data_IF_304045233969
#
_entry.id   IF_304045233969
#
_cell.length_a   1.000
_cell.length_b   1.000
_cell.length_c   1.000
_cell.angle_alpha   90.00
_cell.angle_beta   90.00
_cell.angle_gamma   90.00
#
_symmetry.space_group_name_H-M   'P 1'
#
loop_
_entity.id
_entity.type
_entity.pdbx_description
1 polymer ?
#
# COMPACT_ATOMS: atom_id res chain seq x y z
N UNK A 1 -38.45 82.53 -31.44
CA UNK A 1 -37.01 82.22 -31.12
C UNK A 1 -36.22 80.86 -31.94
N UNK A 2 -35.17 80.88 -32.42
CA UNK A 2 -34.90 79.41 -33.41
C UNK A 2 -34.29 79.29 -32.20
N UNK A 3 -34.04 77.95 -32.15
CA UNK A 3 -32.84 77.03 -31.14
C UNK A 3 -31.53 77.41 -31.63
N UNK A 4 -30.49 77.57 -30.24
CA UNK A 4 -29.41 78.13 -30.89
C UNK A 4 -28.71 76.70 -31.07
N UNK A 5 -28.34 76.32 -31.72
CA UNK A 5 -27.48 75.14 -31.93
C UNK A 5 -25.92 75.19 -31.04
N UNK A 6 -25.65 74.75 -30.20
CA UNK A 6 -23.98 74.62 -30.02
C UNK A 6 -23.72 73.61 -30.12
N UNK A 7 -22.67 73.81 -31.44
CA UNK A 7 -21.61 72.59 -31.93
C UNK A 7 -20.42 72.89 -31.07
N UNK A 8 -20.47 71.82 -30.22
CA UNK A 8 -19.10 71.44 -29.66
C UNK A 8 -17.94 70.58 -30.29
N UNK A 9 -17.30 71.21 -30.74
CA UNK A 9 -16.04 70.17 -31.30
C UNK A 9 -15.31 69.76 -30.11
N UNK A 10 -14.95 68.33 -30.24
CA UNK A 10 -14.10 67.76 -29.12
C UNK A 10 -12.67 68.12 -29.49
N UNK A 11 -11.77 68.54 -28.49
CA UNK A 11 -11.28 69.08 -28.53
C UNK A 11 -10.48 67.61 -27.98
N UNK A 12 -9.76 67.06 -28.46
CA UNK A 12 -8.69 66.44 -27.90
C UNK A 12 -7.58 67.01 -27.09
N UNK A 13 -7.90 67.17 -25.75
CA UNK A 13 -7.17 67.60 -24.82
C UNK A 13 -6.13 66.85 -24.10
N UNK A 14 -4.89 66.73 -25.57
CA UNK A 14 -3.73 66.32 -24.99
C UNK A 14 -3.36 66.15 -23.60
N UNK A 15 -3.63 65.65 -22.63
CA UNK A 15 -3.57 66.15 -21.07
C UNK A 15 -2.90 64.93 -20.50
N UNK A 16 -1.79 64.62 -20.12
CA UNK A 16 -1.35 63.06 -19.08
C UNK A 16 -2.31 62.96 -18.54
N UNK A 17 -3.28 62.05 -18.23
CA UNK A 17 -3.70 61.24 -17.18
C UNK A 17 -3.79 60.04 -17.79
N UNK A 18 -3.59 58.92 -16.68
CA UNK A 18 -3.33 57.47 -16.59
C UNK A 18 -3.95 56.94 -17.67
N UNK A 19 -3.26 55.77 -18.36
CA UNK A 19 -3.73 54.55 -19.23
C UNK A 19 -4.44 53.67 -18.47
N UNK A 20 -5.27 53.89 -17.90
CA UNK A 20 -6.60 52.44 -17.11
C UNK A 20 -7.58 52.58 -18.23
N UNK A 21 -7.41 52.28 -19.71
CA UNK A 21 -8.81 52.52 -20.72
C UNK A 21 -9.23 51.12 -20.14
N UNK A 22 -10.66 51.41 -19.11
CA UNK A 22 -11.44 50.55 -18.78
C UNK A 22 -12.17 50.69 -20.30
N UNK A 23 -12.66 49.45 -20.97
CA UNK A 23 -13.73 49.47 -21.93
C UNK A 23 -14.60 49.75 -21.83
N UNK A 24 -14.86 51.09 -22.33
CA UNK A 24 -16.33 51.95 -22.21
C UNK A 24 -17.13 51.80 -23.52
N UNK A 25 -18.30 51.56 -22.97
CA UNK A 25 -18.87 51.21 -24.08
C UNK A 25 -19.10 52.57 -25.17
N UNK A 26 -18.62 52.37 -26.64
CA UNK A 26 -18.87 53.63 -27.49
C UNK A 26 -19.82 53.46 -27.87
N UNK A 27 -20.82 54.84 -27.98
CA UNK A 27 -22.06 55.18 -28.96
C UNK A 27 -22.15 54.84 -29.60
N UNK A 28 -21.24 54.77 -30.70
CA UNK A 28 -21.43 53.45 -31.92
C UNK A 28 -21.62 52.18 -31.59
N UNK A 29 -21.17 51.42 -30.67
CA UNK A 29 -21.30 50.27 -30.29
C UNK A 29 -22.86 49.91 -29.75
N UNK A 30 -23.87 51.13 -29.87
CA UNK A 30 -24.60 50.61 -28.63
C UNK A 30 -25.74 51.42 -30.31
N UNK A 31 -25.43 52.00 -31.04
CA UNK A 31 -25.78 52.77 -31.47
C UNK A 31 -26.46 52.18 -33.21
N UNK A 32 -26.25 50.65 -33.19
CA UNK A 32 -25.56 49.28 -34.13
C UNK A 32 -27.46 49.51 -35.02
N UNK A 33 -28.36 49.77 -34.78
CA UNK A 33 -29.73 49.94 -36.13
C UNK A 33 -30.11 51.45 -35.22
N UNK A 34 -29.80 52.29 -36.16
CA UNK A 34 -31.07 53.50 -36.07
C UNK A 34 -30.62 54.48 -37.38
N UNK A 35 -32.21 54.42 -37.88
CA UNK A 35 -32.86 55.00 -38.76
C UNK A 35 -33.06 56.60 -38.53
N UNK A 36 -32.35 57.56 -39.38
CA UNK A 36 -32.01 59.17 -38.92
C UNK A 36 -33.59 59.65 -38.37
N UNK A 37 -33.74 59.98 -37.44
CA UNK A 37 -35.32 60.55 -37.42
C UNK A 37 -34.83 62.77 -37.63
N UNK A 38 -35.06 63.27 -38.02
CA UNK A 38 -35.22 64.83 -38.02
C UNK A 38 -36.67 65.03 -37.29
N UNK A 39 -36.03 65.53 -35.56
CA UNK A 39 -36.61 66.48 -35.17
C UNK A 39 -36.12 67.68 -34.40
N UNK A 40 -36.74 68.95 -34.66
CA UNK A 40 -36.26 69.94 -34.69
C UNK A 40 -35.45 70.91 -33.51
N UNK A 41 -35.52 69.94 -32.30
CA UNK A 41 -35.56 70.51 -30.37
C UNK A 41 -34.29 70.27 -30.06
N UNK A 42 -32.85 69.78 -31.17
CA UNK A 42 -31.70 69.56 -30.22
C UNK A 42 -30.94 70.74 -30.08
N UNK A 43 -30.55 71.19 -29.15
CA UNK A 43 -29.91 71.77 -28.91
C UNK A 43 -28.10 72.14 -28.79
N UNK A 44 -27.84 70.38 -29.06
CA UNK A 44 -26.72 69.96 -28.42
C UNK A 44 -25.68 69.29 -29.72
N UNK A 45 -25.33 69.59 -30.05
CA UNK A 45 -24.65 68.97 -31.09
C UNK A 45 -22.85 68.45 -31.23
N UNK A 46 -22.54 66.92 -30.54
CA UNK A 46 -21.37 66.89 -30.35
C UNK A 46 -20.25 66.15 -31.42
N UNK A 47 -19.37 66.39 -32.12
CA UNK A 47 -18.75 65.96 -32.92
C UNK A 47 -17.69 64.69 -32.36
N UNK A 48 -17.95 63.41 -33.04
CA UNK A 48 -17.30 62.74 -32.71
C UNK A 48 -17.84 61.18 -31.68
N UNK A 49 -17.41 59.91 -32.07
CA UNK A 49 -17.75 58.91 -30.89
C UNK A 49 -17.46 58.92 -30.04
N UNK A 50 -18.23 59.50 -29.17
CA UNK A 50 -18.45 59.34 -27.23
C UNK A 50 -18.76 58.38 -26.58
N UNK A 51 -18.08 57.85 -25.52
CA UNK A 51 -18.53 57.09 -24.52
C UNK A 51 -19.52 57.44 -24.06
N UNK A 52 -20.99 56.36 -23.64
CA UNK A 52 -21.75 56.59 -23.13
C UNK A 52 -21.86 57.65 -21.94
N UNK A 53 -21.04 57.22 -20.95
CA UNK A 53 -20.97 58.23 -20.00
C UNK A 53 -20.46 60.06 -20.48
N UNK A 54 -19.61 60.28 -21.52
CA UNK A 54 -19.41 60.99 -21.80
C UNK A 54 -20.84 61.86 -21.85
N UNK A 55 -21.38 61.09 -22.89
CA UNK A 55 -22.80 61.66 -23.39
C UNK A 55 -23.32 62.01 -22.11
N UNK A 56 -23.75 61.09 -21.00
CA UNK A 56 -24.26 61.80 -19.87
C UNK A 56 -23.35 62.97 -19.53
N UNK A 57 -22.49 63.64 -19.30
CA UNK A 57 -21.96 63.92 -18.55
C UNK A 57 -21.88 65.42 -19.51
N UNK A 58 -21.86 65.35 -20.38
CA UNK A 58 -22.34 66.67 -21.28
C UNK A 58 -24.06 67.14 -21.34
N UNK A 59 -24.80 66.02 -21.63
CA UNK A 59 -25.75 66.33 -21.09
C UNK A 59 -26.28 67.04 -20.14
N UNK A 60 -25.84 66.91 -19.12
CA UNK A 60 -25.92 67.20 -17.53
C UNK A 60 -25.54 68.65 -17.61
N UNK A 61 -24.40 68.57 -17.86
CA UNK A 61 -23.42 70.18 -18.24
C UNK A 61 -24.14 70.67 -19.17
N UNK A 62 -25.13 70.74 -20.03
CA UNK A 62 -25.70 71.68 -20.91
C UNK A 62 -26.77 71.87 -20.42
N UNK A 63 -27.63 70.75 -19.40
CA UNK A 63 -28.74 70.81 -19.18
C UNK A 63 -29.83 70.78 -20.21
N UNK A 64 -29.47 69.42 -20.97
CA UNK A 64 -30.12 69.21 -22.10
C UNK A 64 -30.68 67.79 -21.91
N UNK A 65 -32.04 67.74 -22.84
CA UNK A 65 -32.45 65.98 -23.06
C UNK A 65 -32.10 65.20 -24.26
N UNK A 66 -31.85 65.96 -24.98
CA UNK A 66 -31.41 65.16 -26.51
C UNK A 66 -29.99 65.66 -26.33
N UNK A 67 -29.11 64.73 -26.72
CA UNK A 67 -28.10 64.52 -27.82
C UNK A 67 -27.77 64.13 -29.18
N UNK A 68 -27.38 65.19 -30.08
CA UNK A 68 -27.03 64.99 -31.33
C UNK A 68 -25.34 64.20 -31.57
N UNK A 69 -25.29 63.49 -32.17
CA UNK A 69 -23.77 62.73 -31.93
C UNK A 69 -23.39 62.78 -33.72
N UNK A 70 -22.64 63.35 -33.92
CA UNK A 70 -22.27 63.15 -35.40
C UNK A 70 -20.94 62.42 -35.68
N UNK A 71 -21.45 61.07 -36.07
CA UNK A 71 -19.81 60.00 -36.69
C UNK A 71 -19.63 60.23 -37.91
N UNK A 72 -18.52 60.10 -37.84
CA UNK A 72 -17.47 59.81 -39.08
C UNK A 72 -18.60 58.85 -39.75
N UNK A 73 -19.04 58.58 -40.98
CA UNK A 73 -19.76 57.64 -41.83
C UNK A 73 -21.25 57.71 -41.93
N UNK A 74 -22.16 58.70 -40.89
CA UNK A 74 -23.13 58.98 -40.86
C UNK A 74 -23.53 59.91 -41.48
N UNK A 75 -24.68 59.86 -42.42
CA UNK A 75 -25.39 61.22 -43.51
C UNK A 75 -26.27 62.46 -42.42
N UNK A 76 -26.42 61.77 -41.27
CA UNK A 76 -27.00 62.86 -40.31
C UNK A 76 -26.81 62.16 -38.99
N UNK A 77 -26.29 63.53 -38.22
CA UNK A 77 -26.40 63.52 -36.58
C UNK A 77 -27.03 62.47 -35.86
N UNK A 78 -27.11 61.55 -35.23
CA UNK A 78 -27.92 60.33 -34.50
C UNK A 78 -28.09 60.90 -33.56
N UNK A 79 -29.59 61.62 -33.01
CA UNK A 79 -29.88 62.14 -31.82
C UNK A 79 -30.47 61.15 -30.70
N UNK A 80 -30.00 61.15 -29.85
CA UNK A 80 -30.15 60.21 -28.87
C UNK A 80 -31.02 60.90 -27.34
N UNK A 81 -32.31 60.32 -26.74
CA UNK A 81 -32.49 61.40 -25.49
C UNK A 81 -31.81 60.36 -24.32
N UNK A 82 -31.76 60.87 -23.75
CA UNK A 82 -31.48 60.63 -21.89
C UNK A 82 -31.94 59.08 -21.98
N UNK A 83 -33.71 58.97 -22.06
CA UNK A 83 -34.24 58.10 -22.02
C UNK A 83 -33.58 56.34 -23.03
N UNK A 84 -33.05 56.84 -23.99
CA UNK A 84 -32.63 56.47 -25.21
C UNK A 84 -31.26 55.49 -25.07
N UNK A 85 -30.59 56.54 -24.28
CA UNK A 85 -29.01 55.76 -23.62
C UNK A 85 -29.28 55.11 -22.66
N UNK A 86 -30.18 54.95 -21.61
CA UNK A 86 -30.44 54.39 -20.63
C UNK A 86 -30.99 52.58 -21.09
N UNK A 87 -32.25 52.76 -21.92
CA UNK A 87 -32.52 51.52 -22.48
C UNK A 87 -31.83 51.01 -23.07
N UNK A 88 -30.83 51.39 -23.93
CA UNK A 88 -29.48 50.68 -24.72
C UNK A 88 -28.34 50.04 -23.96
N UNK A 89 -27.86 50.95 -22.68
CA UNK A 89 -27.09 50.15 -21.97
C UNK A 89 -27.70 48.98 -21.34
N UNK A 90 -29.16 49.32 -20.64
CA UNK A 90 -29.86 48.11 -20.32
C UNK A 90 -29.70 46.89 -20.82
N UNK A 91 -30.49 46.95 -22.02
CA UNK A 91 -30.32 45.93 -23.39
C UNK A 91 -29.08 45.30 -24.13
N UNK A 92 -27.60 46.41 -23.37
CA UNK A 92 -26.63 45.25 -23.20
C UNK A 92 -26.22 44.71 -22.48
N UNK A 93 -26.11 45.33 -20.77
CA UNK A 93 -26.34 44.41 -19.57
C UNK A 93 -27.03 43.38 -19.62
N UNK A 94 -28.43 43.24 -20.17
CA UNK A 94 -29.08 41.78 -20.45
C UNK A 94 -28.49 41.04 -21.47
N UNK A 95 -27.76 41.62 -22.41
CA UNK A 95 -27.21 40.35 -23.29
C UNK A 95 -25.91 39.70 -22.60
N UNK A 96 -25.49 41.16 -22.08
CA UNK A 96 -24.43 40.53 -21.25
C UNK A 96 -24.19 39.32 -20.33
N UNK A 97 -25.29 39.50 -19.78
CA UNK A 97 -25.74 38.68 -18.74
C UNK A 97 -26.30 37.23 -18.99
N UNK A 98 -27.04 37.25 -20.14
CA UNK A 98 -27.57 36.15 -20.83
C UNK A 98 -26.40 35.04 -21.33
N UNK A 99 -25.17 35.35 -22.09
CA UNK A 99 -24.12 34.93 -22.30
C UNK A 99 -23.50 34.65 -21.45
N UNK A 100 -23.19 35.08 -20.35
CA UNK A 100 -22.56 34.70 -19.15
C UNK A 100 -22.91 33.10 -18.38
N UNK A 101 -24.46 33.17 -18.42
CA UNK A 101 -25.17 32.25 -17.96
C UNK A 101 -24.94 31.01 -18.70
N UNK A 102 -25.02 31.38 -20.04
CA UNK A 102 -24.88 30.44 -21.06
C UNK A 102 -23.37 29.90 -21.35
N UNK A 103 -22.40 30.51 -20.66
CA UNK A 103 -21.27 29.62 -20.22
C UNK A 103 -20.77 28.84 -19.16
N UNK A 104 -21.39 29.89 -17.94
CA UNK A 104 -21.67 28.96 -16.51
C UNK A 104 -22.49 27.66 -17.48
N UNK A 105 -23.18 27.54 -17.55
CA UNK A 105 -24.12 26.38 -17.91
C UNK A 105 -23.55 25.11 -18.92
N UNK A 106 -22.69 25.81 -19.78
CA UNK A 106 -21.52 24.98 -20.51
C UNK A 106 -20.29 24.07 -19.70
N UNK A 107 -20.27 25.21 -18.91
CA UNK A 107 -18.67 25.30 -17.88
C UNK A 107 -19.60 23.57 -16.71
N UNK A 108 -20.56 24.14 -16.04
CA UNK A 108 -21.50 23.06 -15.09
C UNK A 108 -21.17 21.88 -15.85
N UNK A 109 -21.55 21.62 -17.50
CA UNK A 109 -22.14 20.24 -17.93
C UNK A 109 -20.64 19.58 -18.32
N UNK A 110 -19.35 20.42 -18.76
CA UNK A 110 -18.21 19.89 -19.05
C UNK A 110 -17.71 19.19 -17.54
N UNK A 111 -17.62 19.99 -16.75
CA UNK A 111 -16.78 19.74 -15.09
C UNK A 111 -17.55 18.02 -14.95
N UNK A 112 -18.90 18.40 -15.17
CA UNK A 112 -19.59 17.39 -14.10
C UNK A 112 -19.24 16.03 -15.38
N UNK A 113 -19.09 16.32 -16.47
CA UNK A 113 -18.76 14.97 -17.45
C UNK A 113 -17.60 14.58 -17.33
N UNK A 114 -16.65 15.00 -17.06
CA UNK A 114 -15.27 14.91 -17.05
C UNK A 114 -14.94 14.29 -15.43
N UNK A 115 -15.66 14.57 -14.46
CA UNK A 115 -15.81 14.15 -13.14
C UNK A 115 -16.18 12.46 -13.16
N UNK A 116 -17.41 12.44 -13.75
CA UNK A 116 -18.53 11.19 -14.18
C UNK A 116 -16.26 10.21 -14.90
N UNK A 117 -16.04 10.59 -16.08
CA UNK A 117 -15.48 9.76 -16.78
C UNK A 117 -13.96 9.35 -15.56
N UNK A 118 -13.43 10.16 -14.90
CA UNK A 118 -12.27 9.72 -13.74
C UNK A 118 -12.83 8.94 -12.88
N UNK A 119 -14.12 9.13 -12.37
CA UNK A 119 -15.02 8.12 -11.27
C UNK A 119 -14.97 6.88 -11.83
N UNK A 120 -15.31 6.80 -13.32
CA UNK A 120 -15.59 5.71 -13.80
C UNK A 120 -13.97 4.70 -14.34
N UNK A 121 -12.92 5.43 -14.23
CA UNK A 121 -11.79 5.35 -14.67
C UNK A 121 -11.09 4.90 -13.69
N UNK A 122 -11.01 5.10 -12.66
CA UNK A 122 -10.76 5.07 -11.13
C UNK A 122 -11.12 4.01 -10.28
N UNK A 123 -12.15 3.57 -10.50
CA UNK A 123 -12.89 2.29 -9.76
C UNK A 123 -12.31 1.62 -11.16
N UNK A 124 -12.51 1.66 -12.07
CA UNK A 124 -11.94 0.07 -12.76
C UNK A 124 -10.94 -0.10 -12.68
N UNK A 125 -9.40 0.74 -12.11
CA UNK A 125 -8.12 0.39 -12.03
C UNK A 125 -7.83 0.12 -10.53
N UNK A 126 -9.24 0.31 -9.69
CA UNK A 126 -8.82 -0.13 -8.23
C UNK A 126 -9.79 -2.04 -8.65
N UNK A 127 -10.64 -1.89 -8.63
CA UNK A 127 -10.94 -2.93 -8.91
C UNK A 127 -9.77 -4.08 -9.79
N UNK A 128 -9.71 -3.64 -11.05
CA UNK A 128 -9.06 -4.61 -11.70
C UNK A 128 -7.87 -5.17 -10.69
N UNK A 129 -6.92 -4.39 -10.05
CA UNK A 129 -6.08 -4.59 -8.96
C UNK A 129 -5.82 -4.80 -7.87
N UNK A 130 -7.36 -4.84 -6.99
CA UNK A 130 -7.93 -5.76 -6.33
C UNK A 130 -8.40 -7.33 -6.40
N UNK A 131 -8.89 -7.44 -7.59
CA UNK A 131 -9.61 -8.27 -8.31
C UNK A 131 -8.09 -9.89 -8.63
N UNK A 132 -7.23 -9.48 -8.81
CA UNK A 132 -6.17 -10.25 -8.65
C UNK A 132 -5.26 -10.51 -7.37
N UNK A 133 -5.08 -9.29 -6.59
CA UNK A 133 -4.75 -9.84 -5.11
C UNK A 133 -5.75 -10.69 -3.94
N UNK A 134 -6.78 -10.41 -4.69
CA UNK A 134 -8.38 -11.53 -4.11
C UNK A 134 -7.99 -13.15 -4.86
N UNK A 135 -7.52 -13.23 -6.26
CA UNK A 135 -7.94 -14.53 -6.47
C UNK A 135 -6.25 -14.76 -6.11
N UNK A 136 -5.23 -14.59 -6.02
CA UNK A 136 -4.20 -14.59 -5.74
C UNK A 136 -3.90 -15.40 -4.34
N UNK A 137 -4.88 -14.62 -3.41
CA UNK A 137 -4.84 -14.97 -1.67
C UNK A 137 -5.64 -15.90 -1.45
N UNK A 138 -6.79 -16.19 -2.28
CA UNK A 138 -7.85 -17.23 -1.92
C UNK A 138 -6.89 -18.45 -2.91
N UNK A 139 -6.14 -18.67 -4.06
CA UNK A 139 -5.24 -19.61 -4.23
C UNK A 139 -3.89 -20.12 -3.86
N UNK A 140 -3.45 -19.38 -2.89
CA UNK A 140 -2.21 -19.69 -2.01
C UNK A 140 -2.21 -21.06 -1.72
N UNK A 141 -1.38 -21.26 -1.71
CA UNK A 141 -0.64 -23.10 -1.21
C UNK A 141 -1.62 -22.90 0.64
N UNK A 142 -0.31 -21.83 1.28
CA UNK A 142 -0.52 -21.48 2.65
C UNK A 142 -1.77 -21.09 3.15
N UNK A 143 -1.67 -21.45 3.67
CA UNK A 143 -2.92 -20.77 5.19
C UNK A 143 -2.72 -19.01 5.41
N UNK A 144 -3.48 -18.37 5.08
CA UNK A 144 -3.44 -16.40 5.41
C UNK A 144 -4.08 -16.17 5.91
N UNK A 145 -3.86 -15.69 7.10
CA UNK A 145 -5.23 -15.03 8.04
C UNK A 145 -4.42 -13.10 8.19
N UNK A 146 -5.54 -12.22 7.87
CA UNK A 146 -5.45 -11.01 8.28
C UNK A 146 -6.08 -10.55 9.30
N UNK A 147 -5.38 -10.00 10.10
CA UNK A 147 -5.97 -9.26 11.21
C UNK A 147 -5.34 -7.83 11.30
N UNK A 148 -6.62 -6.97 12.26
CA UNK A 148 -6.35 -5.41 12.68
C UNK A 148 -5.36 -5.33 13.74
N UNK A 149 -5.44 -3.96 14.01
CA UNK A 149 -4.61 -3.85 15.31
C UNK A 149 -5.51 -4.24 16.54
N UNK A 150 -6.19 -4.85 16.34
CA UNK A 150 -6.73 -5.68 17.16
C UNK A 150 -6.82 -6.67 17.79
N UNK A 151 -6.17 -7.56 16.93
CA UNK A 151 -6.05 -8.59 16.53
C UNK A 151 -7.68 -9.71 16.00
N UNK A 152 -8.71 -8.93 15.69
CA UNK A 152 -9.67 -9.35 15.12
C UNK A 152 -9.60 -9.84 13.15
N UNK A 153 -10.04 -10.70 12.83
CA UNK A 153 -9.76 -11.33 11.56
C UNK A 153 -10.32 -10.70 10.83
N UNK A 154 -10.04 -10.27 9.90
CA UNK A 154 -10.87 -9.06 8.38
C UNK A 154 -10.74 -10.08 7.35
N UNK A 155 -9.37 -10.69 6.86
CA UNK A 155 -9.19 -11.94 6.35
C UNK A 155 -8.98 -13.20 6.38
N UNK A 156 -9.46 -14.39 5.88
CA UNK A 156 -9.02 -15.61 5.81
C UNK A 156 -8.97 -16.35 4.68
N UNK A 157 -7.78 -16.98 4.31
CA UNK A 157 -7.72 -18.02 2.51
C UNK A 157 -8.37 -19.01 2.76
N UNK A 158 -8.99 -19.78 1.85
CA UNK A 158 -9.56 -21.23 2.17
C UNK A 158 -8.32 -22.00 2.68
N UNK A 159 -7.11 -22.11 2.26
CA UNK A 159 -6.42 -23.09 3.19
C UNK A 159 -6.30 -22.80 4.51
N UNK A 160 -6.28 -21.37 5.40
CA UNK A 160 -5.94 -21.09 6.65
C UNK A 160 -7.69 -21.87 7.01
N UNK A 161 -8.86 -21.41 6.53
CA UNK A 161 -9.90 -22.04 7.17
C UNK A 161 -10.37 -23.52 7.45
N UNK A 162 -9.60 -24.06 6.23
CA UNK A 162 -9.56 -25.80 6.30
C UNK A 162 -8.33 -26.35 7.09
N UNK A 163 -7.21 -26.03 7.09
CA UNK A 163 -6.11 -26.28 8.25
C UNK A 163 -6.99 -25.95 10.04
N UNK A 164 -7.43 -24.35 10.28
CA UNK A 164 -8.26 -24.81 11.47
C UNK A 164 -9.66 -25.20 11.79
N UNK A 165 -10.07 -25.99 10.33
CA UNK A 165 -10.53 -26.87 10.95
C UNK A 165 -12.50 -26.65 10.88
N UNK A 166 -12.24 -25.12 9.61
CA UNK A 166 -13.46 -24.53 9.38
C UNK A 166 -14.07 -24.75 8.08
N UNK A 167 -15.21 -24.40 7.85
CA UNK A 167 -15.74 -24.61 6.29
C UNK A 167 -15.62 -23.41 5.40
N UNK A 168 -15.52 -23.09 4.18
CA UNK A 168 -15.20 -22.48 3.36
C UNK A 168 -15.66 -21.08 3.17
N UNK A 169 -17.22 -21.80 3.51
CA UNK A 169 -18.24 -20.67 4.09
C UNK A 169 -18.42 -19.83 5.28
N UNK A 170 -17.51 -20.33 6.52
CA UNK A 170 -17.47 -19.87 7.63
C UNK A 170 -16.95 -18.24 8.06
N UNK A 171 -17.85 -17.61 8.34
CA UNK A 171 -17.17 -16.12 8.82
C UNK A 171 -15.99 -15.93 9.37
N UNK A 172 -15.20 -14.91 9.10
CA UNK A 172 -14.12 -13.74 10.21
C UNK A 172 -14.59 -13.96 11.70
N UNK A 173 -15.37 -14.50 12.26
CA UNK A 173 -15.89 -14.33 13.38
C UNK A 173 -15.63 -15.49 13.79
N UNK A 174 -15.45 -16.69 12.88
CA UNK A 174 -15.87 -18.06 13.51
C UNK A 174 -14.01 -18.20 13.44
N UNK A 175 -13.51 -17.88 12.60
CA UNK A 175 -11.63 -17.61 12.62
C UNK A 175 -11.19 -17.08 13.85
N UNK A 176 -11.88 -15.93 13.98
CA UNK A 176 -11.62 -15.11 15.17
C UNK A 176 -11.48 -15.99 16.33
N UNK A 177 -12.70 -16.50 16.54
CA UNK A 177 -13.12 -17.34 18.11
C UNK A 177 -11.96 -18.63 17.77
N UNK A 178 -11.49 -19.53 16.56
CA UNK A 178 -10.53 -20.39 16.86
C UNK A 178 -9.39 -19.70 17.47
N UNK A 179 -9.51 -18.20 16.42
CA UNK A 179 -7.51 -17.85 16.85
C UNK A 179 -7.42 -17.40 18.13
N UNK A 180 -8.56 -16.80 18.50
CA UNK A 180 -8.41 -16.58 20.35
C UNK A 180 -7.92 -17.78 21.32
N UNK A 181 -9.10 -19.16 21.12
CA UNK A 181 -8.95 -19.92 21.49
C UNK A 181 -7.22 -20.78 21.45
N UNK A 182 -6.45 -20.43 20.42
CA UNK A 182 -5.25 -20.66 20.22
C UNK A 182 -4.57 -19.88 21.05
N UNK A 183 -4.55 -18.63 21.74
CA UNK A 183 -3.78 -17.77 22.04
C UNK A 183 -2.91 -16.71 21.53
N UNK A 184 -3.66 -16.49 20.43
CA UNK A 184 -2.94 -15.73 19.48
C UNK A 184 -3.02 -14.35 20.15
N UNK A 185 -4.15 -13.54 20.74
CA UNK A 185 -4.17 -11.97 20.91
C UNK A 185 -3.26 -11.92 22.09
N UNK A 186 -2.85 -13.05 22.89
CA UNK A 186 -1.83 -12.78 23.93
C UNK A 186 -0.50 -12.72 23.25
N UNK A 187 -0.19 -13.03 22.21
CA UNK A 187 1.22 -13.06 21.52
C UNK A 187 1.13 -12.05 20.98
N UNK A 188 -0.14 -11.35 20.15
CA UNK A 188 0.09 -10.17 19.50
C UNK A 188 0.06 -8.77 20.67
N UNK A 189 -0.57 -9.09 21.63
CA UNK A 189 -0.32 -8.13 22.90
C UNK A 189 1.13 -7.73 23.61
N UNK A 190 1.39 -8.88 23.50
CA UNK A 190 3.06 -8.97 23.70
C UNK A 190 3.90 -8.28 22.98
N UNK A 191 3.44 -8.04 21.97
CA UNK A 191 4.40 -7.66 20.95
C UNK A 191 3.65 -6.07 20.22
N UNK A 192 2.87 -5.39 21.09
CA UNK A 192 2.54 -3.77 20.77
C UNK A 192 3.34 -2.69 20.72
N UNK A 193 2.81 -1.96 19.58
CA UNK A 193 3.73 -1.21 19.63
C UNK A 193 5.02 -0.27 20.12
N UNK A 194 6.79 -0.84 19.75
CA UNK A 194 7.41 0.15 20.84
C UNK A 194 8.65 -0.91 21.67
N UNK A 195 7.83 -2.45 21.17
CA UNK A 195 8.82 -3.69 21.81
C UNK A 195 9.52 -4.31 20.83
N UNK A 196 9.74 -3.76 19.22
CA UNK A 196 11.12 -4.10 18.33
C UNK A 196 10.70 -5.37 18.32
N UNK A 197 9.85 -6.14 18.27
CA UNK A 197 9.49 -7.24 17.72
C UNK A 197 8.30 -7.68 17.27
N UNK A 198 9.04 -7.67 15.53
CA UNK A 198 7.49 -6.97 14.88
C UNK A 198 7.06 -8.60 14.18
N UNK A 199 8.03 -9.81 14.54
CA UNK A 199 7.34 -10.52 14.04
C UNK A 199 7.91 -12.17 14.65
N UNK A 200 7.13 -13.15 14.82
CA UNK A 200 7.02 -14.51 15.66
C UNK A 200 6.59 -15.76 15.24
N UNK A 201 7.07 -16.65 15.85
CA UNK A 201 6.63 -18.04 15.10
C UNK A 201 6.61 -19.28 16.99
N UNK A 202 5.41 -19.63 16.17
CA UNK A 202 5.09 -20.98 17.29
C UNK A 202 4.55 -22.16 16.76
N UNK A 203 4.18 -22.79 17.64
CA UNK A 203 3.57 -24.15 17.16
C UNK A 203 2.30 -24.68 17.81
N UNK A 204 1.26 -25.24 17.06
CA UNK A 204 0.05 -25.30 17.68
C UNK A 204 -0.34 -26.89 17.14
N UNK A 205 -0.94 -27.54 17.61
CA UNK A 205 -1.37 -28.67 17.49
C UNK A 205 -3.43 -28.25 17.42
N UNK A 206 -3.20 -28.25 15.91
CA UNK A 206 -4.92 -27.67 15.43
C UNK A 206 -5.70 -28.79 15.90
N UNK A 207 -7.20 -28.80 15.61
CA UNK A 207 -8.44 -29.61 14.06
C UNK A 207 -7.69 -30.67 13.71
N UNK A 208 -8.11 -31.98 14.52
CA UNK A 208 -7.65 -33.38 13.59
C UNK A 208 -6.28 -33.77 13.77
N UNK A 209 -5.66 -33.65 15.17
CA UNK A 209 -4.07 -33.66 15.00
C UNK A 209 -3.05 -33.12 14.34
N UNK A 210 -3.54 -32.31 13.39
CA UNK A 210 -2.56 -31.90 12.53
C UNK A 210 -1.39 -30.67 13.20
N UNK A 211 -0.67 -30.85 13.25
CA UNK A 211 0.78 -30.07 13.48
C UNK A 211 1.22 -28.59 12.83
N UNK A 212 0.53 -27.15 13.40
CA UNK A 212 0.53 -26.28 12.37
C UNK A 212 1.60 -25.43 12.93
N UNK A 213 2.79 -24.61 11.88
CA UNK A 213 3.66 -23.52 12.33
C UNK A 213 2.91 -22.64 12.02
N UNK A 214 2.56 -21.82 12.90
CA UNK A 214 2.24 -20.24 12.52
C UNK A 214 3.32 -19.33 13.18
N UNK A 215 3.22 -18.58 11.77
CA UNK A 215 4.15 -17.31 11.50
C UNK A 215 3.48 -16.01 11.54
N UNK A 216 3.83 -15.34 12.57
CA UNK A 216 3.13 -13.62 12.26
C UNK A 216 4.27 -12.53 11.65
N UNK A 217 3.58 -11.41 11.30
CA UNK A 217 4.01 -10.25 10.87
C UNK A 217 3.31 -9.42 10.98
N UNK A 218 3.47 -7.84 11.60
CA UNK A 218 3.03 -6.52 11.79
C UNK A 218 3.00 -6.15 10.50
N UNK A 219 1.98 -5.76 9.82
CA UNK A 219 1.85 -4.92 8.58
C UNK A 219 2.18 -3.18 8.75
N UNK A 220 3.15 -2.80 8.21
CA UNK A 220 3.20 -1.37 8.72
C UNK A 220 3.05 -0.95 7.50
N UNK A 221 2.41 0.81 7.59
CA UNK A 221 2.27 1.41 6.24
C UNK A 221 3.70 2.55 5.87
N UNK A 222 3.61 2.63 5.02
CA UNK A 222 4.56 4.03 4.59
C UNK A 222 5.15 5.12 5.77
N UNK A 223 3.94 5.55 6.67
CA UNK A 223 4.53 6.03 7.64
C UNK A 223 5.41 5.31 9.38
N UNK A 224 5.56 3.94 8.78
CA UNK A 224 6.18 3.17 9.90
C UNK A 224 4.80 3.03 11.25
N UNK A 225 3.33 3.46 10.74
CA UNK A 225 2.48 3.29 11.58
C UNK A 225 2.02 1.05 11.82
N UNK A 226 1.60 0.68 12.35
CA UNK A 226 0.68 -0.63 12.28
C UNK A 226 -0.55 -0.67 11.68
N UNK A 227 -0.69 -1.17 10.73
CA UNK A 227 -1.81 -1.52 10.16
C UNK A 227 -2.98 -2.88 10.73
N UNK A 228 -1.97 -3.81 11.02
CA UNK A 228 -2.33 -5.24 11.31
C UNK A 228 -1.38 -6.33 11.49
N UNK A 229 -1.79 -7.06 11.41
CA UNK A 229 -0.74 -8.20 11.61
C UNK A 229 -1.15 -9.19 10.52
N UNK A 230 -0.07 -10.46 9.69
CA UNK A 230 -0.35 -11.21 8.64
C UNK A 230 -0.09 -12.20 9.60
N UNK A 231 -0.77 -13.14 9.61
CA UNK A 231 -1.01 -14.81 10.08
C UNK A 231 -0.12 -15.65 9.03
N UNK A 232 0.76 -16.59 8.84
CA UNK A 232 0.75 -17.72 8.05
C UNK A 232 1.01 -18.99 8.68
N UNK A 233 0.02 -19.65 8.21
CA UNK A 233 -0.53 -21.30 8.60
C UNK A 233 0.53 -22.08 7.85
N UNK A 234 1.45 -22.95 8.32
CA UNK A 234 1.95 -24.13 7.57
C UNK A 234 1.87 -25.17 8.24
N UNK A 235 1.10 -26.56 7.59
CA UNK A 235 1.06 -27.62 7.82
C UNK A 235 2.16 -28.38 8.00
N UNK A 236 2.80 -28.68 9.09
CA UNK A 236 4.51 -29.47 9.53
C UNK A 236 3.89 -30.63 9.70
N UNK A 237 3.14 -31.36 9.93
CA UNK A 237 2.88 -32.59 10.12
C UNK A 237 3.22 -33.76 9.49
N UNK A 238 3.38 -33.85 8.41
CA UNK A 238 3.93 -34.96 7.47
C UNK A 238 5.72 -34.96 7.24
N UNK A 239 5.80 -33.58 7.85
CA UNK A 239 7.36 -32.91 7.62
C UNK A 239 8.21 -33.56 9.09
N UNK A 240 7.10 -32.96 10.30
CA UNK A 240 7.44 -33.56 11.41
C UNK A 240 7.37 -35.05 11.81
N UNK A 241 5.98 -35.95 11.26
CA UNK A 241 5.98 -37.11 10.99
C UNK A 241 7.53 -37.81 10.41
N UNK A 242 7.81 -37.38 9.47
CA UNK A 242 8.95 -37.89 9.08
C UNK A 242 10.43 -37.76 9.32
N UNK A 243 10.89 -36.79 9.70
CA UNK A 243 11.80 -36.10 10.82
C UNK A 243 11.88 -37.88 12.20
N UNK A 244 10.72 -37.45 12.60
CA UNK A 244 10.09 -38.15 14.14
C UNK A 244 10.73 -39.87 12.97
N UNK A 245 10.22 -40.23 12.28
CA UNK A 245 10.44 -41.79 11.44
C UNK A 245 11.97 -41.99 11.08
N UNK A 246 13.05 -40.51 11.13
CA UNK A 246 14.19 -40.99 10.51
C UNK A 246 14.62 -41.27 11.52
N UNK A 247 14.30 -40.47 12.64
CA UNK A 247 15.48 -40.65 13.97
C UNK A 247 14.95 -41.93 15.19
N UNK A 248 13.62 -41.81 14.78
CA UNK A 248 13.93 -43.46 15.54
C UNK A 248 14.04 -44.80 14.34
N UNK A 249 13.87 -44.32 13.42
CA UNK A 249 14.60 -45.83 12.47
C UNK A 249 16.33 -45.73 12.36
N UNK A 250 16.87 -44.50 12.28
CA UNK A 250 18.44 -44.74 12.93
C UNK A 250 18.49 -45.42 14.61
N UNK A 251 17.56 -44.79 15.29
CA UNK A 251 17.75 -45.23 16.63
C UNK A 251 17.45 -46.64 16.62
N UNK A 252 16.74 -47.16 15.76
CA UNK A 252 16.65 -48.73 16.09
C UNK A 252 17.80 -49.64 15.32
N UNK A 253 17.77 -49.00 14.03
CA UNK A 253 19.16 -49.95 13.37
C UNK A 253 20.48 -49.48 14.04
N UNK A 254 20.73 -48.89 15.21
CA UNK A 254 22.12 -48.24 15.65
C UNK A 254 21.82 -49.58 16.85
N UNK A 255 20.99 -50.17 17.59
CA UNK A 255 20.78 -50.93 18.50
C UNK A 255 20.66 -52.08 17.92
N UNK A 256 20.01 -52.87 16.86
CA UNK A 256 20.33 -54.08 15.80
C UNK A 256 21.71 -54.45 15.51
N UNK A 257 22.58 -53.09 15.15
CA UNK A 257 23.84 -52.93 14.69
C UNK A 257 24.56 -53.13 16.03
N UNK A 258 24.12 -52.46 17.28
CA UNK A 258 25.45 -52.50 18.01
C UNK A 258 25.43 -54.24 18.61
N UNK A 259 24.08 -55.08 18.63
CA UNK A 259 24.31 -56.58 19.21
C UNK A 259 25.20 -57.34 18.73
N UNK A 260 25.32 -57.31 17.12
CA UNK A 260 26.08 -58.66 16.13
C UNK A 260 27.78 -57.80 16.49
N UNK A 261 27.56 -56.27 16.46
CA UNK A 261 29.17 -55.54 16.97
C UNK A 261 29.75 -55.97 17.53
N UNK A 262 28.96 -55.93 19.13
CA UNK A 262 29.46 -56.89 20.63
C UNK A 262 29.82 -57.93 20.47
N UNK A 263 28.88 -58.94 19.15
CA UNK A 263 29.17 -60.18 19.52
C UNK A 263 30.70 -60.88 18.71
N UNK A 264 30.86 -59.49 17.46
CA UNK A 264 32.44 -59.77 16.78
C UNK A 264 33.14 -59.15 17.55
N UNK A 265 33.17 -58.31 18.33
CA UNK A 265 34.06 -58.10 19.06
C UNK A 265 34.58 -58.81 20.50
N UNK A 266 33.82 -59.60 20.81
CA UNK A 266 33.85 -60.26 22.55
C UNK A 266 34.82 -61.47 21.41
N UNK A 267 34.64 -62.05 20.12
CA UNK A 267 34.88 -63.75 19.26
C UNK A 267 36.02 -63.10 19.34
N UNK A 268 36.67 -61.82 18.55
CA UNK A 268 38.24 -61.11 18.29
C UNK A 268 38.70 -61.43 19.91
N UNK A 269 38.14 -60.52 20.66
CA UNK A 269 38.86 -60.25 21.96
C UNK A 269 39.17 -61.56 22.77
N UNK A 270 38.18 -63.05 22.23
CA UNK A 270 38.49 -63.99 22.89
C UNK A 270 39.48 -64.99 22.15
N UNK A 271 39.52 -64.75 20.73
CA UNK A 271 40.87 -65.22 20.32
C UNK A 271 42.22 -64.50 20.40
N UNK A 272 41.89 -63.12 20.94
CA UNK A 272 43.33 -62.29 21.17
C UNK A 272 43.80 -63.17 22.49
N UNK A 273 42.94 -63.17 23.58
CA UNK A 273 42.87 -64.09 24.75
C UNK A 273 43.30 -65.63 25.08
N UNK A 274 43.72 -66.10 23.78
CA UNK A 274 43.52 -67.49 23.56
C UNK A 274 42.99 -68.06 24.46
N UNK A 275 41.55 -67.94 24.35
CA UNK A 275 40.74 -69.11 24.87
C UNK A 275 40.11 -70.06 23.91
N UNK A 276 40.01 -69.84 22.64
CA UNK A 276 40.14 -70.74 21.50
C UNK A 276 41.61 -71.46 21.24
N UNK A 277 42.18 -71.42 21.49
CA UNK A 277 44.33 -71.64 21.22
C UNK A 277 44.86 -70.56 20.68
N UNK A 278 46.09 -71.01 21.43
CA UNK A 278 47.36 -70.04 20.49
C UNK A 278 47.33 -69.65 19.01
N UNK A 279 46.96 -68.55 18.86
CA UNK A 279 47.12 -67.97 17.35
C UNK A 279 48.58 -67.48 17.12
N UNK A 280 49.69 -67.98 15.69
CA UNK A 280 50.51 -67.16 15.58
C UNK A 280 50.82 -65.55 15.36
N UNK A 281 51.72 -65.15 14.97
CA UNK A 281 52.13 -63.62 15.55
C UNK A 281 51.24 -62.93 14.04
N UNK A 282 51.51 -63.71 12.60
CA UNK A 282 50.57 -62.83 12.23
C UNK A 282 48.95 -62.97 12.10
N UNK A 283 48.24 -64.21 12.54
CA UNK A 283 47.02 -63.95 12.67
C UNK A 283 46.61 -62.45 13.77
N UNK A 284 47.43 -62.99 14.62
CA UNK A 284 47.27 -62.12 15.78
C UNK A 284 47.40 -60.52 15.52
N UNK A 285 48.42 -60.50 14.83
CA UNK A 285 48.58 -58.99 14.00
C UNK A 285 47.19 -58.45 13.32
N UNK A 286 46.25 -59.34 12.57
CA UNK A 286 45.14 -59.40 11.66
C UNK A 286 43.62 -58.76 12.63
N UNK A 287 43.92 -60.00 13.53
CA UNK A 287 42.79 -60.03 15.20
C UNK A 287 43.02 -58.79 15.80
N UNK A 288 43.83 -57.79 16.45
CA UNK A 288 44.15 -56.34 16.40
C UNK A 288 43.61 -55.42 15.68
N UNK A 289 43.99 -55.92 14.13
CA UNK A 289 42.80 -54.71 13.36
C UNK A 289 41.60 -55.05 13.35
N UNK A 290 41.28 -55.95 13.43
CA UNK A 290 39.53 -56.34 13.41
C UNK A 290 39.29 -56.10 14.31
N UNK A 291 39.66 -56.10 16.07
CA UNK A 291 39.31 -55.54 16.77
C UNK A 291 39.58 -53.74 17.10
N UNK A 292 39.78 -53.23 16.03
CA UNK A 292 40.22 -51.53 16.03
C UNK A 292 39.04 -51.55 15.23
N UNK A 293 39.13 -52.17 14.22
CA UNK A 293 37.50 -51.73 13.00
C UNK A 293 36.54 -51.99 13.59
N UNK A 294 36.36 -53.08 14.23
CA UNK A 294 35.30 -52.86 15.31
C UNK A 294 34.98 -52.41 16.31
N UNK A 295 35.98 -51.71 16.71
CA UNK A 295 35.85 -50.21 17.93
C UNK A 295 35.69 -49.24 17.30
N UNK A 296 36.18 -48.64 15.91
CA UNK A 296 35.71 -47.65 15.14
C UNK A 296 34.30 -47.46 14.31
N UNK A 297 34.03 -48.77 14.53
CA UNK A 297 32.31 -49.14 13.79
C UNK A 297 31.66 -48.69 15.20
N UNK A 298 31.78 -49.09 16.34
CA UNK A 298 30.39 -48.82 17.17
C UNK A 298 30.94 -46.70 17.68
N UNK A 299 32.16 -46.71 17.22
CA UNK A 299 32.31 -45.25 17.67
C UNK A 299 31.31 -44.29 16.74
N UNK A 300 31.97 -44.46 15.25
CA UNK A 300 30.29 -44.41 14.04
C UNK A 300 29.19 -44.45 14.40
N UNK A 301 28.86 -45.33 14.80
CA UNK A 301 27.25 -45.89 15.41
C UNK A 301 26.98 -44.79 15.92
N UNK A 302 28.08 -44.51 17.40
CA UNK A 302 27.51 -43.93 18.24
C UNK A 302 27.01 -42.24 17.41
N UNK A 303 28.70 -41.87 17.00
CA UNK A 303 28.37 -40.29 16.40
C UNK A 303 26.77 -40.28 15.26
N UNK A 304 26.43 -41.30 14.43
CA UNK A 304 25.58 -41.21 13.47
C UNK A 304 23.99 -40.84 14.59
N UNK A 305 23.85 -41.32 16.02
CA UNK A 305 22.74 -40.87 16.68
C UNK A 305 23.18 -39.98 17.23
N UNK A 306 23.91 -39.97 17.73
CA UNK A 306 24.09 -38.77 18.32
C UNK A 306 24.29 -37.27 17.31
N UNK A 307 24.14 -37.42 16.24
CA UNK A 307 23.31 -36.55 14.92
C UNK A 307 22.36 -36.88 14.87
N UNK A 308 21.88 -37.76 15.47
CA UNK A 308 20.32 -37.95 14.88
C UNK A 308 19.06 -37.39 15.98
N UNK A 309 19.77 -37.20 17.21
CA UNK A 309 19.25 -37.06 18.62
C UNK A 309 19.23 -35.44 18.73
N UNK A 310 20.85 -34.91 18.10
CA UNK A 310 20.86 -33.79 17.85
C UNK A 310 20.24 -32.68 16.40
N UNK A 311 19.87 -33.31 15.51
CA UNK A 311 18.51 -32.75 14.61
C UNK A 311 17.15 -32.87 15.34
N UNK A 312 17.01 -33.75 15.86
CA UNK A 312 15.64 -33.95 16.31
C UNK A 312 15.92 -32.90 17.73
N UNK A 313 16.31 -32.07 17.95
CA UNK A 313 16.33 -31.05 19.16
C UNK A 313 16.21 -31.88 20.07
N UNK A 314 16.59 -32.95 20.59
CA UNK A 314 16.89 -34.47 21.56
C UNK A 314 17.89 -34.48 22.70
N UNK A 315 18.80 -33.62 22.37
CA UNK A 315 19.93 -33.64 22.75
C UNK A 315 20.17 -33.23 24.12
N UNK A 316 20.06 -34.14 25.17
CA UNK A 316 20.09 -33.41 26.50
C UNK A 316 21.04 -32.49 26.65
N UNK A 317 21.47 -31.31 27.46
CA UNK A 317 22.38 -30.75 27.31
C UNK A 317 22.21 -30.57 29.12
N UNK A 318 22.99 -30.84 29.63
CA UNK A 318 23.41 -30.98 31.13
C UNK A 318 24.14 -29.86 31.78
N UNK A 319 23.75 -28.61 32.13
CA UNK A 319 24.91 -27.56 32.83
C UNK A 319 25.35 -27.39 33.67
N UNK A 320 26.41 -27.27 33.82
CA UNK A 320 26.85 -27.55 35.16
C UNK A 320 28.28 -26.23 35.21
N UNK A 321 28.37 -26.02 36.74
CA UNK A 321 29.26 -25.14 36.77
C UNK A 321 30.87 -25.70 36.88
N UNK A 322 31.82 -25.61 35.85
CA UNK A 322 32.94 -26.53 35.39
C UNK A 322 34.31 -25.49 35.93
N UNK A 323 35.45 -26.08 36.17
CA UNK A 323 36.84 -25.40 36.17
C UNK A 323 37.32 -25.85 34.49
N UNK A 324 37.40 -24.62 33.99
CA UNK A 324 38.10 -24.83 32.26
C UNK A 324 39.26 -25.37 32.41
N UNK A 325 40.53 -25.34 33.51
CA UNK A 325 41.85 -25.51 33.47
C UNK A 325 41.82 -26.97 33.92
N UNK A 326 40.84 -27.78 34.82
CA UNK A 326 40.80 -29.19 35.03
C UNK A 326 40.18 -29.51 34.18
N UNK A 327 39.50 -29.31 33.58
CA UNK A 327 38.98 -30.13 32.63
C UNK A 327 40.04 -30.07 30.82
N UNK A 328 40.42 -29.17 31.06
CA UNK A 328 41.61 -29.21 29.82
C UNK A 328 43.22 -29.98 30.00
N UNK A 329 43.18 -29.84 31.13
CA UNK A 329 44.41 -30.84 31.51
C UNK A 329 44.27 -32.43 31.81
N UNK A 330 42.83 -33.05 31.76
CA UNK A 330 42.48 -33.69 31.99
C UNK A 330 42.20 -34.46 30.55
N UNK A 331 41.65 -33.64 29.99
CA UNK A 331 41.72 -33.95 28.14
C UNK A 331 43.09 -34.15 27.81
N UNK A 332 43.73 -33.27 28.04
CA UNK A 332 45.56 -33.53 27.92
C UNK A 332 46.22 -34.68 27.72
N UNK A 333 46.11 -35.23 29.20
CA UNK A 333 46.02 -36.29 30.07
C UNK A 333 45.88 -37.39 29.38
N UNK A 334 44.52 -37.40 28.82
CA UNK A 334 44.12 -38.50 28.66
C UNK A 334 44.46 -38.95 26.87
N UNK A 335 44.96 -38.15 26.31
CA UNK A 335 45.67 -37.93 24.64
C UNK A 335 47.04 -37.96 25.19
N UNK A 336 48.01 -37.78 25.43
CA UNK A 336 49.32 -38.09 26.01
C UNK A 336 49.42 -39.75 26.44
N UNK A 337 48.53 -40.36 26.92
CA UNK A 337 48.52 -42.20 27.47
C UNK A 337 47.97 -42.75 25.89
N UNK A 338 47.66 -42.05 25.13
CA UNK A 338 47.43 -42.61 23.68
C UNK A 338 48.67 -42.47 22.69
N UNK A 339 49.80 -41.53 22.65
CA UNK A 339 50.75 -41.73 21.86
C UNK A 339 51.49 -42.09 22.17
#
# INVERSE_FOLDING_TARGET
MQPVIIKVFAREQTGKLNREHYNMTKIADVIDTLQSQKQSDCNLVVDGDLSVREAFEWMAKEDCDYIGIDIEGCENAVILSRQDLLDRLLAQLDTAQKKLARIDEQLQSSVTEQLELIGEGAESVVSCGGDILELAFANMAEGVVILDCSGAVQKANRPAKMLLGLNEQDDCRAVTEVMDGLGLRDLISASAPGSGVNCGQFRIRAVGQKMLQMTWTQMVDGSGVGRGYVVMLDDITNRMAADRAKTEFIAAISHELRTPLTSLQNAVSNILAGVTGKVGAKTRRYMHTMENDCRRFGDLINDLLDMAKLEAGSMPVNRCVMNLVTMTTDVINNFADQA
#
